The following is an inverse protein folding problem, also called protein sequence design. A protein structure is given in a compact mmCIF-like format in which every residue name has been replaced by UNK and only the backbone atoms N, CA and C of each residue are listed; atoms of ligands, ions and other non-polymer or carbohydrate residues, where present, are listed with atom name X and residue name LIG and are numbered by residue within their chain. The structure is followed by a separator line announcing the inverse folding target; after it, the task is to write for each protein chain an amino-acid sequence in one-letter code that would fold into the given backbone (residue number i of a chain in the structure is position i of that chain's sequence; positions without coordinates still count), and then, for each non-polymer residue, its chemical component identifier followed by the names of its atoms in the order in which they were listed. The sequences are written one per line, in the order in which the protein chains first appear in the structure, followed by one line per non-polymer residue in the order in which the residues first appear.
data_IF_466803084234
#
_entry.id   IF_466803084234
#
_cell.length_a   1.000
_cell.length_b   1.000
_cell.length_c   1.000
_cell.angle_alpha   90.00
_cell.angle_beta   90.00
_cell.angle_gamma   90.00
#
_symmetry.space_group_name_H-M   'P 1'
#
loop_
_entity.id
_entity.type
_entity.pdbx_description
1 polymer ?
#
# COMPACT_ATOMS: atom_id res chain seq x y z
N UNK A 1 -20.71 9.48 6.28
CA UNK A 1 -19.35 10.28 6.68
C UNK A 1 -19.41 11.94 6.66
N UNK A 2 -18.66 11.73 8.22
CA UNK A 2 -18.52 13.35 8.48
C UNK A 2 -17.38 13.79 7.70
N UNK A 3 -17.05 15.26 7.79
CA UNK A 3 -15.95 16.54 7.55
C UNK A 3 -14.79 15.83 8.01
N UNK A 4 -14.49 15.14 9.27
CA UNK A 4 -13.50 14.76 9.53
C UNK A 4 -12.59 13.35 8.64
N UNK A 5 -13.45 12.62 7.89
CA UNK A 5 -13.20 11.88 7.31
C UNK A 5 -12.28 12.43 5.92
N UNK A 6 -13.17 13.15 5.35
CA UNK A 6 -13.04 13.90 4.30
C UNK A 6 -11.32 14.56 4.27
N UNK A 7 -11.55 15.23 5.04
CA UNK A 7 -10.27 15.78 5.93
C UNK A 7 -8.78 15.23 5.95
N UNK A 8 -9.17 14.06 6.53
CA UNK A 8 -7.90 12.86 6.41
C UNK A 8 -7.57 12.02 5.43
N UNK A 9 -8.68 11.81 4.44
CA UNK A 9 -8.93 10.77 3.54
C UNK A 9 -7.84 11.95 2.49
N UNK A 10 -8.06 13.04 2.46
CA UNK A 10 -7.66 14.32 1.64
C UNK A 10 -6.05 14.68 1.80
N UNK A 11 -5.96 14.36 3.10
CA UNK A 11 -4.55 14.60 4.00
C UNK A 11 -3.79 13.67 3.68
N UNK A 12 -4.16 12.12 3.33
CA UNK A 12 -3.70 11.24 3.60
C UNK A 12 -3.01 10.95 1.92
N UNK A 13 -3.91 10.99 0.76
CA UNK A 13 -4.01 11.41 -0.40
C UNK A 13 -2.72 12.17 -0.93
N UNK A 14 -3.01 13.11 -0.46
CA UNK A 14 -1.72 14.41 -0.38
C UNK A 14 -0.50 14.26 0.05
N UNK A 15 -0.06 13.72 1.48
CA UNK A 15 0.78 12.49 1.67
C UNK A 15 1.67 11.61 0.26
N UNK A 16 0.57 10.91 0.10
CA UNK A 16 0.90 10.17 -0.86
C UNK A 16 1.56 10.13 -2.02
N UNK A 17 0.88 11.75 -2.46
CA UNK A 17 1.03 11.94 -3.74
C UNK A 17 2.20 12.91 -4.07
N UNK A 18 3.27 13.49 -2.64
CA UNK A 18 4.17 14.08 -2.22
C UNK A 18 5.01 12.81 -2.37
N UNK A 19 5.13 11.70 -1.93
CA UNK A 19 5.72 11.06 -1.65
C UNK A 19 6.27 10.24 -3.13
N UNK A 20 5.18 9.99 -4.12
CA UNK A 20 5.47 9.53 -5.57
C UNK A 20 5.90 10.34 -6.22
N UNK A 21 5.67 11.93 -6.64
CA UNK A 21 6.42 12.62 -7.13
C UNK A 21 8.08 12.67 -6.39
N UNK A 22 8.09 12.81 -5.31
CA UNK A 22 9.56 12.67 -4.55
C UNK A 22 10.34 11.83 -5.47
N UNK A 23 9.50 10.57 -5.06
CA UNK A 23 10.76 8.85 -5.45
C UNK A 23 11.11 9.16 -6.88
N UNK A 24 10.12 9.37 -7.78
CA UNK A 24 10.52 9.63 -9.53
C UNK A 24 10.94 10.44 -9.89
N UNK A 25 11.11 12.02 -9.02
CA UNK A 25 11.33 12.68 -9.60
C UNK A 25 13.41 12.42 -9.41
N UNK A 26 13.45 11.95 -7.85
CA UNK A 26 14.51 11.63 -7.49
C UNK A 26 15.31 10.31 -8.47
N UNK A 27 14.97 10.03 -8.60
CA UNK A 27 14.93 8.51 -9.11
C UNK A 27 15.36 9.11 -10.93
N UNK A 28 14.93 9.71 -11.50
CA UNK A 28 14.70 10.33 -12.84
C UNK A 28 16.37 10.55 -12.95
N UNK A 29 16.47 11.88 -11.51
CA UNK A 29 17.54 12.68 -12.06
C UNK A 29 18.43 11.73 -11.53
N UNK A 30 19.09 10.75 -10.67
CA UNK A 30 19.86 10.10 -10.80
C UNK A 30 20.19 9.28 -12.01
N UNK A 31 19.02 8.86 -12.42
CA UNK A 31 18.82 8.28 -14.12
C UNK A 31 19.88 9.43 -14.89
N UNK A 32 19.30 10.35 -15.32
CA UNK A 32 19.85 11.22 -16.29
C UNK A 32 21.16 11.73 -15.66
N UNK A 33 21.63 11.75 -14.62
CA UNK A 33 22.63 12.36 -13.86
C UNK A 33 23.90 11.14 -14.70
N UNK A 34 23.28 9.59 -13.90
CA UNK A 34 24.29 8.66 -13.97
C UNK A 34 24.53 7.57 -14.98
N UNK A 35 23.54 8.17 -15.75
CA UNK A 35 22.94 7.24 -16.79
C UNK A 35 23.09 5.25 -16.67
N UNK A 36 22.59 5.05 -15.42
CA UNK A 36 22.93 3.69 -14.89
C UNK A 36 21.26 3.55 -13.90
N UNK A 37 20.96 2.00 -14.26
CA UNK A 37 19.67 2.21 -14.28
C UNK A 37 19.83 1.10 -12.76
N UNK A 38 20.90 0.83 -11.99
CA UNK A 38 21.25 0.14 -10.65
C UNK A 38 21.49 1.56 -9.95
N UNK A 39 22.07 2.49 -10.35
CA UNK A 39 21.58 3.13 -9.13
C UNK A 39 20.22 4.49 -8.93
N UNK A 40 19.49 4.21 -10.05
CA UNK A 40 18.70 4.64 -10.27
C UNK A 40 17.82 3.54 -9.26
N UNK A 41 18.00 2.60 -9.40
CA UNK A 41 17.11 1.20 -8.38
C UNK A 41 17.55 1.10 -7.11
N UNK A 42 18.59 1.50 -6.71
CA UNK A 42 19.18 1.97 -5.38
C UNK A 42 18.08 2.98 -4.42
N UNK A 43 17.78 3.80 -5.18
CA UNK A 43 17.19 4.71 -4.54
C UNK A 43 15.64 4.18 -3.84
N UNK A 44 14.98 3.84 -4.66
CA UNK A 44 13.40 3.24 -3.88
C UNK A 44 13.88 2.16 -3.32
N UNK A 45 15.15 1.15 -3.80
CA UNK A 45 14.90 0.09 -2.64
C UNK A 45 15.60 0.45 -1.25
N UNK A 46 16.14 1.06 -1.05
CA UNK A 46 16.89 2.44 0.08
C UNK A 46 15.94 2.64 0.88
N UNK A 47 14.73 3.70 0.20
CA UNK A 47 13.39 4.15 1.03
C UNK A 47 12.63 2.91 1.50
N UNK A 48 12.60 1.99 1.03
CA UNK A 48 11.93 0.49 1.02
C UNK A 48 12.40 0.01 2.46
N UNK A 49 13.73 -0.28 2.76
CA UNK A 49 14.13 -0.58 3.52
C UNK A 49 14.31 0.34 4.83
N UNK A 50 14.11 1.40 4.46
CA UNK A 50 14.06 2.65 5.84
C UNK A 50 12.89 2.84 6.26
N UNK A 51 11.90 2.20 5.51
CA UNK A 51 10.44 2.42 5.79
C UNK A 51 10.26 1.09 6.51
N UNK A 52 10.52 -0.50 6.19
CA UNK A 52 9.73 -1.34 6.85
C UNK A 52 11.21 -1.10 7.86
N UNK A 53 12.67 -0.55 8.26
CA UNK A 53 12.83 -0.68 9.61
C UNK A 53 12.22 0.35 10.55
N UNK A 54 11.82 1.37 9.98
CA UNK A 54 11.20 2.18 10.75
C UNK A 54 9.90 1.75 11.26
N UNK A 55 8.51 1.20 10.27
CA UNK A 55 7.69 0.90 10.74
C UNK A 55 7.94 -0.50 11.55
N UNK A 56 9.18 -1.17 12.03
CA UNK A 56 9.55 -1.87 13.17
C UNK A 56 9.64 -1.04 14.58
N UNK A 57 10.29 0.25 14.06
CA UNK A 57 10.36 0.88 15.27
C UNK A 57 8.95 1.41 15.65
N UNK A 58 8.18 1.99 14.78
CA UNK A 58 7.07 2.39 14.67
C UNK A 58 6.53 2.56 15.93
N UNK A 59 5.57 1.14 16.72
CA UNK A 59 5.03 0.75 17.99
C UNK A 59 5.45 1.30 18.87
N UNK A 60 6.83 1.03 19.13
CA UNK A 60 7.58 1.68 20.23
C UNK A 60 7.99 3.10 20.40
N UNK A 61 7.67 3.90 19.09
CA UNK A 61 8.18 5.24 19.22
C UNK A 61 6.39 5.72 19.55
N UNK A 62 5.41 5.55 19.34
CA UNK A 62 4.11 5.36 19.79
C UNK A 62 3.47 5.52 20.93
N UNK A 63 4.20 4.29 21.63
CA UNK A 63 3.86 4.38 23.04
C UNK A 63 4.35 4.82 24.07
N UNK A 64 5.82 5.75 23.60
CA UNK A 64 6.57 6.56 24.11
C UNK A 64 6.41 7.80 24.11
N UNK A 65 6.08 8.62 22.62
CA UNK A 65 5.97 9.63 22.40
C UNK A 65 4.33 10.02 22.62
N UNK A 66 3.32 9.32 22.35
CA UNK A 66 2.00 9.32 22.02
C UNK A 66 1.68 9.69 20.69
N UNK A 67 0.73 8.83 20.00
CA UNK A 67 0.81 8.99 18.47
C UNK A 67 0.17 10.13 17.87
N UNK A 68 -0.40 10.84 19.06
CA UNK A 68 -1.05 12.18 17.94
C UNK A 68 0.55 13.25 18.50
N UNK A 69 1.15 12.97 18.64
CA UNK A 69 2.89 13.87 18.89
C UNK A 69 2.91 13.29 17.91
N UNK A 70 3.77 12.43 17.36
CA UNK A 70 4.16 11.53 16.13
C UNK A 70 3.37 12.28 14.69
N UNK A 71 2.48 11.76 14.59
CA UNK A 71 1.19 12.64 13.76
C UNK A 71 1.07 13.95 13.76
N UNK A 72 1.52 14.87 14.75
CA UNK A 72 1.75 16.26 14.68
C UNK A 72 3.47 17.04 13.96
N UNK A 73 4.58 16.22 14.83
CA UNK A 73 5.54 16.55 14.66
C UNK A 73 6.36 16.21 13.73
N UNK A 74 6.12 14.83 12.90
CA UNK A 74 6.96 13.90 12.19
C UNK A 74 6.70 14.69 10.81
N UNK A 75 5.32 14.78 10.58
CA UNK A 75 5.46 15.63 9.00
C UNK A 75 6.03 16.82 9.22
N UNK A 76 5.56 17.52 10.38
CA UNK A 76 6.59 19.15 10.09
C UNK A 76 7.99 18.81 10.00
N UNK A 77 8.49 18.19 10.89
CA UNK A 77 9.73 17.45 10.57
C UNK A 77 10.30 17.44 9.17
N UNK A 78 9.43 16.41 8.88
CA UNK A 78 9.38 15.79 7.26
C UNK A 78 9.44 17.00 6.23
N UNK A 79 8.48 17.88 6.20
CA UNK A 79 8.30 18.99 6.03
C UNK A 79 9.58 19.97 5.56
N UNK A 80 10.61 19.90 6.88
CA UNK A 80 11.44 21.13 7.21
C UNK A 80 12.63 20.06 6.32
N UNK A 81 12.73 18.66 6.64
CA UNK A 81 13.94 17.63 5.71
C UNK A 81 13.26 18.07 4.15
N UNK A 82 12.49 17.88 3.52
CA UNK A 82 12.08 18.21 2.41
C UNK A 82 11.91 20.56 1.55
N UNK A 83 12.50 20.92 2.82
CA UNK A 83 12.54 22.47 2.37
C UNK A 83 13.99 22.37 2.36
N UNK A 84 14.69 21.98 3.25
CA UNK A 84 16.34 21.97 3.59
C UNK A 84 16.74 21.04 2.20
N UNK A 85 16.25 20.06 1.56
CA UNK A 85 16.64 19.29 0.80
C UNK A 85 16.23 19.89 -0.67
N UNK A 86 15.34 19.88 -0.94
CA UNK A 86 15.07 21.07 -2.27
C UNK A 86 15.74 22.53 -2.45
N UNK A 87 15.97 23.13 -0.97
CA UNK A 87 16.55 24.37 -1.38
C UNK A 87 18.76 24.38 -1.73
N UNK A 88 18.52 22.83 -1.14
CA UNK A 88 20.27 22.12 -1.38
C UNK A 88 20.31 21.33 -2.60
N UNK A 89 19.07 21.14 -3.51
CA UNK A 89 19.27 20.18 -4.55
C UNK A 89 20.13 20.39 -5.19
N UNK A 90 20.79 21.14 -5.68
CA UNK A 90 21.90 21.39 -6.97
C UNK A 90 23.02 20.67 -6.28
N UNK A 91 23.59 21.07 -4.84
CA UNK A 91 24.32 20.63 -3.75
C UNK A 91 24.25 19.20 -3.95
N UNK A 92 23.16 18.53 -3.56
CA UNK A 92 23.17 17.39 -3.38
C UNK A 92 22.97 16.70 -4.65
N UNK A 93 22.67 17.03 -5.66
CA UNK A 93 22.69 16.31 -7.05
C UNK A 93 24.40 16.69 -7.41
N UNK A 94 25.23 17.24 -7.01
CA UNK A 94 27.17 17.07 -7.04
C UNK A 94 27.24 16.00 -6.16
N UNK A 95 27.04 16.17 -5.08
CA UNK A 95 27.48 15.07 -4.12
C UNK A 95 26.21 14.17 -3.49
N UNK A 96 26.61 12.77 -4.51
CA UNK A 96 25.37 11.44 -4.28
C UNK A 96 24.97 11.22 -2.82
N UNK A 97 26.23 11.22 -1.96
CA UNK A 97 26.39 10.64 -0.58
C UNK A 97 25.52 11.88 0.07
N UNK A 98 25.44 13.09 -0.04
CA UNK A 98 24.34 13.58 0.45
C UNK A 98 22.68 13.83 0.33
N UNK A 99 22.86 13.20 -1.03
CA UNK A 99 21.60 12.88 -1.56
C UNK A 99 21.09 11.77 -0.78
N UNK A 100 21.76 10.30 -0.89
CA UNK A 100 21.17 9.37 -0.07
C UNK A 100 20.94 9.40 1.62
N UNK A 101 21.72 10.79 2.53
CA UNK A 101 21.47 10.59 3.68
C UNK A 101 20.30 11.21 3.78
N UNK A 102 20.56 12.63 2.81
CA UNK A 102 18.71 13.35 3.34
C UNK A 102 17.73 12.31 2.91
N UNK A 103 17.75 11.34 2.01
CA UNK A 103 16.48 10.23 1.77
C UNK A 103 16.80 9.38 3.20
N UNK A 104 17.37 8.74 3.23
CA UNK A 104 17.30 8.16 4.81
C UNK A 104 16.44 8.57 5.32
N UNK A 105 16.38 9.95 6.01
CA UNK A 105 16.38 10.39 6.63
C UNK A 105 14.55 10.82 6.69
N UNK A 106 14.50 11.37 5.34
CA UNK A 106 13.08 11.79 4.83
C UNK A 106 12.39 10.30 5.06
N UNK A 107 12.70 9.05 4.26
CA UNK A 107 12.14 7.85 4.24
C UNK A 107 11.94 7.20 5.44
N UNK A 108 12.47 7.38 7.18
CA UNK A 108 12.18 7.10 8.00
C UNK A 108 11.12 7.36 8.78
N UNK A 109 10.97 9.03 8.29
CA UNK A 109 10.04 9.55 8.98
C UNK A 109 8.18 8.96 8.19
N UNK A 110 8.18 8.60 7.43
CA UNK A 110 7.07 8.05 6.39
C UNK A 110 6.52 6.58 7.24
N UNK A 111 7.84 5.75 7.34
CA UNK A 111 7.54 4.72 8.02
C UNK A 111 7.03 4.31 9.76
N UNK A 112 7.35 5.70 10.45
CA UNK A 112 7.07 6.00 11.84
C UNK A 112 5.60 6.60 11.13
N UNK A 113 4.79 7.36 10.51
CA UNK A 113 3.73 7.60 10.47
C UNK A 113 2.88 6.97 9.85
N UNK A 114 3.51 5.84 8.50
CA UNK A 114 2.08 4.88 7.93
C UNK A 114 1.43 4.17 8.96
N UNK A 115 1.99 3.21 10.02
CA UNK A 115 0.83 2.26 10.28
C UNK A 115 -0.24 3.19 11.64
N UNK A 116 0.48 4.11 11.82
CA UNK A 116 -0.18 5.13 12.61
C UNK A 116 -1.45 5.60 12.03
N UNK A 117 -1.30 5.98 10.53
CA UNK A 117 -2.28 6.90 9.88
C UNK A 117 -3.61 5.65 9.37
N UNK A 118 -3.21 4.63 9.58
CA UNK A 118 -3.78 3.34 8.74
C UNK A 118 -4.75 2.96 10.02
N UNK A 119 -3.96 3.35 11.65
CA UNK A 119 -5.33 2.83 12.11
C UNK A 119 -5.69 3.91 12.81
N UNK A 120 -6.33 4.88 12.01
CA UNK A 120 -7.03 6.38 12.40
C UNK A 120 -8.44 5.96 11.78
N UNK A 121 -8.27 5.40 10.97
CA UNK A 121 -10.23 4.96 10.10
C UNK A 121 -11.34 4.75 10.82
N UNK A 122 -11.03 3.93 12.12
CA UNK A 122 -12.11 3.48 12.74
C UNK A 122 -12.49 4.39 13.69
N UNK A 123 -11.74 5.33 14.11
CA UNK A 123 -11.99 6.20 15.03
C UNK A 123 -12.86 7.54 14.50
N UNK A 124 -12.83 7.58 12.31
CA UNK A 124 -13.33 8.96 11.94
C UNK A 124 -15.01 8.24 11.38
N UNK A 125 -15.10 7.01 11.78
CA UNK A 125 -16.67 6.68 11.33
C UNK A 125 -17.36 5.08 12.04
N UNK A 126 -18.09 4.99 12.16
CA UNK A 126 -19.03 4.01 12.77
C UNK A 126 -18.60 2.68 11.93
N UNK A 127 -18.42 2.03 12.98
CA UNK A 127 -18.17 0.05 12.23
C UNK A 127 -19.22 0.00 11.47
N UNK A 128 -20.41 0.20 10.91
CA UNK A 128 -21.36 -0.15 9.99
C UNK A 128 -21.20 1.01 8.97
N UNK A 129 -19.84 1.24 8.56
CA UNK A 129 -19.62 2.47 7.46
C UNK A 129 -18.21 2.33 7.44
N UNK A 130 -17.24 1.26 7.86
CA UNK A 130 -16.39 0.80 7.59
C UNK A 130 -16.13 0.34 6.18
N UNK A 131 -16.66 -0.35 5.19
CA UNK A 131 -16.35 -0.66 3.92
C UNK A 131 -16.80 0.20 3.15
N UNK A 132 -17.91 1.40 3.55
CA UNK A 132 -17.88 2.23 2.27
C UNK A 132 -16.53 3.47 2.48
N UNK A 133 -16.31 3.52 4.41
CA UNK A 133 -14.81 4.40 3.83
C UNK A 133 -13.69 4.06 3.55
N UNK A 134 -13.19 2.66 3.91
CA UNK A 134 -12.05 1.92 3.04
C UNK A 134 -12.21 1.87 1.43
N UNK A 135 -14.09 1.97 1.30
CA UNK A 135 -13.64 1.74 -0.04
C UNK A 135 -13.36 3.17 -0.94
N UNK A 136 -14.24 4.21 -0.08
CA UNK A 136 -13.86 5.47 -0.41
C UNK A 136 -12.32 5.81 -0.26
N UNK A 137 -11.67 5.50 0.26
CA UNK A 137 -9.97 5.83 0.89
C UNK A 137 -9.45 4.68 -0.44
N UNK A 138 -9.67 3.83 -0.45
CA UNK A 138 -9.21 3.14 -1.86
C UNK A 138 -9.49 3.39 -3.02
N UNK A 139 -10.27 4.28 -3.37
CA UNK A 139 -11.03 4.77 -5.07
C UNK A 139 -9.65 6.11 -4.89
N UNK A 140 -9.38 7.11 -3.68
CA UNK A 140 -8.41 8.20 -4.04
C UNK A 140 -7.11 7.52 -3.82
N UNK A 141 -6.69 6.70 -3.04
CA UNK A 141 -5.43 6.01 -3.06
C UNK A 141 -5.24 5.31 -4.76
N UNK A 142 -6.01 5.08 -5.48
CA UNK A 142 -5.43 4.36 -6.73
C UNK A 142 -5.55 5.50 -7.80
N UNK A 143 -6.15 6.29 -7.57
CA UNK A 143 -6.08 7.85 -8.41
C UNK A 143 -5.47 8.30 -8.31
N UNK A 144 -4.57 8.55 -7.09
CA UNK A 144 -3.26 9.39 -6.90
C UNK A 144 -2.19 8.73 -6.81
N UNK A 145 -2.26 6.81 -6.97
CA UNK A 145 -1.36 5.89 -7.62
C UNK A 145 -1.22 6.28 -9.88
N UNK A 146 -2.67 5.91 -9.94
CA UNK A 146 -2.24 6.22 -11.74
C UNK A 146 -2.07 7.36 -11.47
N UNK A 147 -2.10 8.71 -11.21
CA UNK A 147 -2.14 9.62 -11.54
C UNK A 147 -0.59 10.33 -11.33
N UNK A 148 -0.20 10.08 -10.26
CA UNK A 148 1.63 10.07 -9.73
C UNK A 148 2.84 9.19 -10.34
N UNK A 149 2.13 8.37 -11.12
CA UNK A 149 2.99 7.23 -11.84
C UNK A 149 2.90 7.88 -13.48
N UNK A 150 1.97 8.18 -13.98
CA UNK A 150 1.83 8.39 -15.34
C UNK A 150 2.96 10.35 -15.29
N UNK A 151 2.05 10.38 -14.83
CA UNK A 151 2.17 12.33 -15.02
C UNK A 151 3.38 12.77 -14.41
N UNK A 152 3.92 11.94 -13.10
CA UNK A 152 5.49 12.54 -12.76
C UNK A 152 6.40 13.00 -13.74
N UNK A 153 6.99 12.13 -14.42
CA UNK A 153 8.09 11.95 -15.85
C UNK A 153 7.47 13.13 -16.15
N UNK A 154 6.45 13.45 -17.18
CA UNK A 154 6.24 14.42 -17.89
C UNK A 154 6.27 15.84 -16.90
N UNK A 155 6.10 15.95 -15.88
CA UNK A 155 6.35 17.07 -14.73
C UNK A 155 7.61 17.33 -14.48
N UNK A 156 8.20 16.82 -14.39
CA UNK A 156 9.86 16.50 -14.08
C UNK A 156 10.52 17.20 -15.32
N UNK A 157 10.01 16.72 -16.61
CA UNK A 157 10.23 17.03 -17.98
C UNK A 157 10.21 18.19 -18.43
N UNK A 158 8.93 19.21 -18.04
CA UNK A 158 8.08 19.92 -18.23
C UNK A 158 8.59 21.53 -17.06
N UNK A 159 8.84 21.03 -15.97
CA UNK A 159 9.06 22.41 -15.06
C UNK A 159 10.31 22.09 -14.41
N UNK A 160 11.26 20.93 -14.37
CA UNK A 160 12.25 20.74 -13.82
C UNK A 160 11.57 20.10 -12.67
N UNK A 161 13.12 19.21 -12.16
CA UNK A 161 12.97 18.74 -10.76
C UNK A 161 12.85 19.68 -9.45
N UNK A 162 13.67 20.78 -9.70
CA UNK A 162 13.92 21.72 -8.31
C UNK A 162 12.41 21.98 -8.40
N UNK A 163 11.43 22.67 -9.26
CA UNK A 163 10.24 23.72 -9.11
C UNK A 163 9.30 22.45 -8.82
N UNK A 164 9.53 21.08 -9.45
CA UNK A 164 8.33 19.64 -8.75
C UNK A 164 8.63 19.47 -7.46
N UNK A 165 10.03 19.17 -6.75
CA UNK A 165 10.13 19.09 -5.25
C UNK A 165 9.79 20.47 -4.37
N UNK A 166 9.82 21.66 -4.86
CA UNK A 166 9.05 23.16 -4.41
C UNK A 166 7.59 22.64 -4.56
N UNK A 167 7.11 22.24 -5.33
CA UNK A 167 5.58 21.90 -5.32
C UNK A 167 5.18 20.62 -4.71
N UNK A 168 6.23 19.67 -4.45
CA UNK A 168 5.80 18.41 -3.52
C UNK A 168 6.02 18.99 -1.75
N UNK A 169 6.70 20.11 -1.91
CA UNK A 169 6.30 20.80 -0.14
C UNK A 169 4.98 21.43 0.25
N UNK A 170 4.52 21.69 -1.07
CA UNK A 170 3.23 22.88 -0.93
C UNK A 170 2.13 21.64 -0.65
N UNK A 171 2.58 20.04 -1.16
CA UNK A 171 1.55 19.57 -1.42
C UNK A 171 1.68 18.61 0.34
N UNK A 172 2.80 18.77 0.95
CA UNK A 172 2.94 18.24 2.30
C UNK A 172 2.02 19.38 3.19
N UNK A 173 2.17 20.83 2.90
CA UNK A 173 1.66 21.74 3.72
C UNK A 173 0.27 21.88 3.43
N UNK A 174 -0.36 21.38 2.76
CA UNK A 174 -1.75 21.22 2.00
C UNK A 174 -2.35 19.92 2.77
N UNK A 175 -1.42 18.41 2.89
CA UNK A 175 -1.37 17.72 3.73
C UNK A 175 -1.57 17.95 5.06
N UNK A 176 -1.26 18.44 5.54
CA UNK A 176 -1.26 18.97 7.16
C UNK A 176 -1.80 19.93 7.53
N UNK A 177 -2.25 20.92 6.65
CA UNK A 177 -3.44 21.48 6.90
C UNK A 177 -4.73 20.71 6.79
N UNK A 178 -5.32 20.30 6.08
CA UNK A 178 -5.53 19.20 5.55
C UNK A 178 -6.45 18.15 7.23
N UNK A 179 -5.44 17.55 7.55
CA UNK A 179 -5.10 16.75 9.28
C UNK A 179 -5.85 17.85 10.48
N UNK A 180 -5.48 19.19 10.09
CA UNK A 180 -5.80 19.74 11.19
C UNK A 180 -7.22 19.56 12.65
N UNK A 181 -8.17 19.39 11.28
CA UNK A 181 -9.68 18.60 12.11
C UNK A 181 -9.81 17.56 12.88
N UNK A 182 -9.03 16.51 12.74
CA UNK A 182 -8.95 15.38 12.54
C UNK A 182 -7.24 15.42 13.83
N UNK A 183 -7.14 16.18 14.69
CA UNK A 183 -6.19 16.43 16.11
C UNK A 183 -6.89 16.19 17.12
N UNK A 184 -8.10 17.10 17.55
CA UNK A 184 -8.83 17.15 18.47
C UNK A 184 -9.70 15.75 18.58
N UNK A 185 -10.05 14.65 17.74
CA UNK A 185 -10.42 13.78 17.95
C UNK A 185 -9.20 12.43 18.41
N UNK A 186 -8.17 12.82 17.84
CA UNK A 186 -7.10 12.07 18.34
C UNK A 186 -6.46 12.31 19.84
N UNK A 187 -6.60 13.37 20.40
CA UNK A 187 -6.17 13.96 21.88
C UNK A 187 -7.57 13.87 22.71
N UNK A 188 -8.89 13.63 22.33
CA UNK A 188 -9.75 13.16 23.43
C UNK A 188 -9.78 11.87 23.87
N UNK A 189 -9.42 11.39 22.50
CA UNK A 189 -9.35 9.31 22.64
C UNK A 189 -8.27 8.87 23.86
N UNK A 190 -7.26 9.85 24.25
CA UNK A 190 -6.33 9.10 24.91
C UNK A 190 -5.59 7.90 24.57
N UNK A 191 -6.52 6.79 23.35
CA UNK A 191 -6.48 6.05 23.23
C UNK A 191 -5.01 5.00 22.74
N UNK A 192 -4.03 5.92 23.02
CA UNK A 192 -2.64 5.28 23.00
C UNK A 192 -1.83 5.56 24.48
N UNK A 193 -2.39 5.27 25.47
CA UNK A 193 -1.99 5.28 26.90
C UNK A 193 -1.13 4.54 27.11
N UNK A 194 -0.12 4.94 28.15
CA UNK A 194 1.18 4.41 28.46
C UNK A 194 1.21 2.86 28.30
N UNK A 195 1.20 1.69 27.66
CA UNK A 195 1.89 0.42 27.50
C UNK A 195 3.09 0.41 28.26
N UNK A 196 3.24 -0.50 29.16
CA UNK A 196 4.70 -0.83 29.92
C UNK A 196 5.59 -1.10 29.38
N UNK A 197 6.78 0.00 29.65
CA UNK A 197 8.29 -0.81 29.05
C UNK A 197 8.60 -1.80 28.14
N UNK A 198 9.04 -1.79 27.11
CA UNK A 198 10.13 -2.88 26.63
C UNK A 198 8.99 -4.09 25.80
N UNK A 199 7.71 -4.52 26.09
CA UNK A 199 6.88 -5.10 25.42
C UNK A 199 6.18 -4.56 24.33
N UNK A 200 6.22 -3.20 24.01
CA UNK A 200 5.59 -2.51 22.65
C UNK A 200 5.57 -3.18 21.64
N UNK A 201 6.86 -4.01 21.49
CA UNK A 201 7.01 -4.11 19.94
C UNK A 201 6.55 -5.83 19.85
N UNK A 202 6.32 -6.52 20.77
CA UNK A 202 5.66 -7.77 20.28
C UNK A 202 4.17 -7.50 21.25
N UNK A 203 3.44 -6.71 21.15
CA UNK A 203 1.93 -6.50 21.20
C UNK A 203 1.40 -7.32 20.22
N UNK A 204 1.89 -6.03 18.72
CA UNK A 204 1.53 -6.29 17.72
C UNK A 204 1.37 -7.74 17.44
N UNK A 205 2.46 -8.34 17.39
CA UNK A 205 2.76 -10.57 17.33
C UNK A 205 1.71 -10.74 17.65
N UNK A 206 1.72 -10.79 19.09
CA UNK A 206 1.17 -11.40 20.51
C UNK A 206 -0.35 -11.43 19.80
N UNK A 207 -0.73 -9.66 19.47
CA UNK A 207 -2.67 -10.11 18.65
C UNK A 207 -3.00 -11.05 18.02
N UNK A 208 -1.92 -10.62 16.82
CA UNK A 208 -2.01 -11.69 15.41
C UNK A 208 -1.84 -13.39 15.73
N UNK A 209 -1.14 -13.67 16.75
CA UNK A 209 -0.48 -14.72 17.08
C UNK A 209 -2.29 -15.69 18.14
N UNK A 210 -2.75 -14.73 19.37
CA UNK A 210 -3.82 -14.75 20.25
C UNK A 210 -4.97 -14.83 19.39
N UNK A 211 -5.54 -13.87 18.65
CA UNK A 211 -6.79 -13.52 18.14
C UNK A 211 -6.59 -14.42 16.69
N UNK A 212 -7.68 -15.52 16.37
CA UNK A 212 -7.68 -16.71 15.60
C UNK A 212 -8.03 -15.91 14.24
N UNK A 213 -8.95 -15.24 14.29
CA UNK A 213 -9.38 -14.39 12.87
C UNK A 213 -8.26 -13.39 12.32
N UNK A 214 -7.67 -12.79 12.95
CA UNK A 214 -6.44 -12.07 12.87
C UNK A 214 -5.39 -12.96 11.85
N UNK A 215 -4.79 -13.95 13.01
CA UNK A 215 -4.50 -14.95 12.52
C UNK A 215 -4.35 -15.40 11.21
N UNK A 216 -5.34 -16.04 10.98
CA UNK A 216 -6.05 -16.29 9.63
C UNK A 216 -6.06 -15.16 8.55
N UNK A 217 -6.16 -13.97 8.58
CA UNK A 217 -6.03 -13.17 8.10
C UNK A 217 -4.86 -12.62 7.43
N UNK A 218 -4.22 -12.54 8.59
CA UNK A 218 -2.29 -12.20 8.57
C UNK A 218 -1.85 -13.22 7.52
N UNK A 219 -2.44 -14.84 7.41
CA UNK A 219 -1.90 -15.31 7.05
C UNK A 219 -2.12 -15.44 5.29
N UNK A 220 -3.50 -14.90 5.15
CA UNK A 220 -3.86 -14.81 3.75
C UNK A 220 -3.27 -13.55 3.32
N UNK A 221 -2.76 -12.74 3.64
CA UNK A 221 -2.41 -11.65 3.73
C UNK A 221 -0.74 -11.83 2.75
N UNK A 222 -0.46 -12.32 3.50
CA UNK A 222 1.08 -13.05 2.84
C UNK A 222 1.02 -13.72 2.02
N UNK A 223 -0.10 -14.76 2.01
CA UNK A 223 0.02 -15.51 0.26
C UNK A 223 -0.50 -14.54 -0.86
N UNK A 224 -1.04 -13.87 -0.62
CA UNK A 224 -1.31 -12.66 -1.24
C UNK A 224 -0.66 -11.98 -1.92
N UNK A 225 -0.14 -11.40 -0.63
CA UNK A 225 1.28 -10.60 -0.70
C UNK A 225 2.28 -11.43 -1.74
N UNK A 226 2.69 -12.02 -1.35
CA UNK A 226 3.73 -13.34 -2.05
C UNK A 226 3.31 -13.35 -3.97
N UNK A 227 1.80 -13.75 -4.06
CA UNK A 227 0.83 -13.82 -5.39
C UNK A 227 1.01 -12.85 -5.88
N UNK A 228 1.09 -11.72 -5.43
CA UNK A 228 0.64 -10.22 -5.73
C UNK A 228 2.16 -9.61 -6.55
N UNK A 229 3.20 -10.04 -6.34
CA UNK A 229 4.63 -9.95 -6.90
C UNK A 229 4.87 -10.18 -8.23
N UNK A 230 3.30 -11.69 -8.95
CA UNK A 230 3.31 -11.52 -9.85
C UNK A 230 3.16 -10.40 -10.89
N UNK A 231 2.76 -9.38 -10.35
CA UNK A 231 1.98 -8.33 -11.27
C UNK A 231 3.30 -6.87 -11.10
N UNK A 232 4.68 -7.28 -10.80
CA UNK A 232 5.08 -6.35 -11.21
C UNK A 232 5.90 -6.16 -12.37
N UNK A 233 6.38 -4.63 -12.54
CA UNK A 233 6.26 -4.38 -13.90
C UNK A 233 7.20 -4.89 -14.69
N UNK A 234 8.21 -5.52 -14.71
CA UNK A 234 9.09 -6.49 -15.49
C UNK A 234 8.43 -7.91 -15.57
N UNK A 235 7.63 -8.60 -14.77
CA UNK A 235 6.55 -9.72 -15.55
C UNK A 235 5.81 -9.31 -16.69
N UNK A 236 5.07 -8.48 -16.24
CA UNK A 236 4.00 -8.02 -16.97
C UNK A 236 4.39 -7.10 -18.43
N UNK A 237 6.25 -6.71 -18.22
CA UNK A 237 6.44 -6.51 -19.55
C UNK A 237 6.94 -7.32 -20.48
N UNK A 238 7.34 -8.81 -19.64
CA UNK A 238 8.02 -9.92 -20.59
C UNK A 238 7.07 -10.18 -20.83
N UNK A 239 5.66 -10.77 -20.07
CA UNK A 239 4.48 -10.99 -20.53
C UNK A 239 3.85 -10.51 -21.85
N UNK A 240 3.96 -9.12 -21.85
CA UNK A 240 3.74 -8.27 -23.32
C UNK A 240 4.14 -8.68 -24.63
N UNK A 241 5.48 -8.40 -24.36
CA UNK A 241 6.53 -8.60 -25.11
C UNK A 241 7.16 -10.23 -25.58
N UNK A 242 6.93 -11.11 -24.78
CA UNK A 242 7.22 -12.08 -24.81
C UNK A 242 5.87 -13.38 -25.16
N UNK A 243 5.08 -13.00 -24.50
CA UNK A 243 3.61 -14.07 -24.59
C UNK A 243 2.65 -13.66 -25.53
N UNK A 244 2.53 -12.32 -25.27
CA UNK A 244 1.04 -11.46 -26.32
C UNK A 244 1.79 -10.94 -27.47
N UNK A 245 3.08 -10.61 -27.22
CA UNK A 245 3.60 -10.36 -28.78
C UNK A 245 3.36 -9.31 -29.37
N UNK A 246 3.30 -8.24 -28.45
CA UNK A 246 2.86 -6.51 -28.43
C UNK A 246 4.09 -5.67 -28.08
N UNK A 247 4.03 -4.65 -28.91
CA UNK A 247 5.11 -3.20 -28.43
C UNK A 247 4.72 -2.93 -27.15
N UNK A 248 5.78 -2.25 -26.25
CA UNK A 248 6.05 -2.20 -25.01
C UNK A 248 4.78 -0.90 -24.58
N UNK A 249 4.28 -0.64 -25.09
CA UNK A 249 3.26 0.22 -25.21
C UNK A 249 1.87 -0.49 -24.49
N UNK A 250 1.55 -1.26 -24.47
CA UNK A 250 0.83 -2.30 -24.24
C UNK A 250 1.10 -2.28 -22.49
N UNK A 251 2.08 -2.59 -22.27
CA UNK A 251 2.62 -2.80 -20.85
C UNK A 251 2.04 -1.31 -20.11
N UNK A 252 1.84 -0.34 -20.31
CA UNK A 252 1.01 0.83 -20.03
C UNK A 252 -0.62 0.65 -20.32
N UNK A 253 -1.03 0.30 -21.28
CA UNK A 253 -2.02 0.15 -20.99
C UNK A 253 -2.97 -1.14 -19.90
N UNK A 254 -2.34 -1.87 -19.42
CA UNK A 254 -2.52 -3.36 -18.73
C UNK A 254 -2.65 -2.99 -17.30
N UNK A 255 -1.41 -2.24 -17.27
CA UNK A 255 -0.98 -0.97 -16.30
C UNK A 255 -2.75 -0.16 -15.95
N UNK A 256 -2.90 0.64 -16.84
CA UNK A 256 -4.07 1.45 -16.91
C UNK A 256 -5.36 0.45 -16.61
N UNK A 257 -5.66 -0.69 -17.40
CA UNK A 257 -6.70 -1.37 -17.12
C UNK A 257 -6.67 -1.91 -15.48
N UNK A 258 -5.93 -2.53 -15.08
CA UNK A 258 -5.46 -2.92 -13.73
C UNK A 258 -6.33 -1.35 -12.44
N UNK A 259 -5.51 -0.12 -12.90
CA UNK A 259 -5.85 1.12 -11.98
C UNK A 259 -7.25 1.11 -11.91
N UNK A 260 -7.45 1.62 -13.72
CA UNK A 260 -9.13 1.44 -13.77
C UNK A 260 -9.96 0.32 -13.43
N UNK A 261 -10.05 -1.10 -13.12
CA UNK A 261 -10.74 -2.02 -13.12
C UNK A 261 -10.46 -1.57 -11.04
N UNK A 262 -9.26 -1.21 -10.51
CA UNK A 262 -9.28 -1.15 -9.14
C UNK A 262 -10.21 0.17 -8.39
N UNK A 263 -10.45 0.92 -9.25
CA UNK A 263 -10.83 2.15 -9.38
C UNK A 263 -12.36 1.87 -9.77
N UNK A 264 -13.22 1.20 -10.25
CA UNK A 264 -14.71 0.48 -10.60
C UNK A 264 -14.45 -0.37 -9.02
N UNK A 265 -13.82 -1.23 -8.51
CA UNK A 265 -13.67 -2.22 -7.72
C UNK A 265 -14.23 -1.40 -6.27
N UNK A 266 -13.81 0.02 -6.16
CA UNK A 266 -13.86 0.73 -5.01
C UNK A 266 -14.74 1.40 -4.81
N UNK A 267 -15.41 1.89 -6.44
CA UNK A 267 -16.42 2.49 -6.18
C UNK A 267 -17.73 1.55 -6.33
N UNK A 268 -17.55 0.36 -6.84
CA UNK A 268 -18.83 -1.01 -6.77
C UNK A 268 -18.55 -1.11 -5.19
N UNK A 269 -17.40 -1.31 -4.36
CA UNK A 269 -17.39 -1.70 -2.88
C UNK A 269 -18.28 -0.32 -2.15
N UNK A 270 -18.03 0.65 -2.63
CA UNK A 270 -18.74 1.86 -2.08
C UNK A 270 -19.92 1.92 -2.14
N UNK A 271 -20.98 1.41 -3.31
CA UNK A 271 -21.90 1.62 -3.78
C UNK A 271 -22.55 -0.16 -2.84
N UNK A 272 -21.95 -1.06 -2.91
CA UNK A 272 -22.41 -2.17 -2.06
C UNK A 272 -21.99 -2.43 -0.57
N UNK A 273 -21.36 -1.34 -0.06
CA UNK A 273 -20.63 -1.15 0.94
C UNK A 273 -22.20 -2.12 2.27
N UNK A 274 -22.65 -1.76 2.18
CA UNK A 274 -23.83 -2.27 3.21
C UNK A 274 -24.00 -3.69 3.24
N UNK A 275 -24.09 -4.34 1.62
CA UNK A 275 -24.33 -6.02 2.14
C UNK A 275 -22.90 -6.45 2.52
N UNK A 276 -21.66 -5.95 1.92
CA UNK A 276 -20.71 -6.16 2.05
C UNK A 276 -20.43 -6.03 3.65
N UNK A 277 -20.49 -5.23 4.36
CA UNK A 277 -20.36 -5.11 5.46
C UNK A 277 -20.94 -6.25 6.61
N UNK A 278 -22.38 -6.39 6.05
CA UNK A 278 -22.90 -7.92 6.97
C UNK A 278 -22.18 -9.15 6.62
N UNK A 279 -21.16 -9.61 5.29
CA UNK A 279 -21.33 -10.42 4.76
C UNK A 279 -19.58 -10.59 4.75
N UNK A 280 -18.61 -9.86 5.33
CA UNK A 280 -17.03 -9.01 5.25
C UNK A 280 -16.54 -10.70 4.54
N UNK A 281 -16.45 -11.72 5.94
CA UNK A 281 -15.85 -13.07 5.28
C UNK A 281 -16.13 -13.64 3.86
N UNK A 282 -17.49 -13.67 3.58
CA UNK A 282 -18.13 -13.76 2.17
C UNK A 282 -17.46 -13.06 0.89
N UNK A 283 -17.63 -11.76 0.87
CA UNK A 283 -16.97 -11.18 0.10
C UNK A 283 -14.99 -10.88 -0.33
N UNK A 284 -14.52 -11.23 1.22
CA UNK A 284 -13.26 -11.68 0.82
C UNK A 284 -12.82 -13.00 0.30
N UNK A 285 -14.03 -14.12 0.95
CA UNK A 285 -13.49 -14.99 -0.25
C UNK A 285 -13.32 -15.52 -1.50
N UNK A 286 -14.73 -14.58 -2.05
CA UNK A 286 -15.06 -14.62 -3.28
C UNK A 286 -14.19 -13.63 -4.38
N UNK A 287 -14.58 -12.42 -3.46
CA UNK A 287 -13.15 -11.98 -4.34
C UNK A 287 -11.32 -12.42 -4.40
N UNK A 288 -10.98 -12.92 -3.54
CA UNK A 288 -9.53 -13.85 -3.45
C UNK A 288 -10.15 -15.20 -4.72
N UNK A 289 -10.67 -15.93 -4.45
CA UNK A 289 -11.25 -16.74 -5.44
C UNK A 289 -11.23 -16.25 -6.86
N UNK A 290 -11.71 -15.09 -7.18
CA UNK A 290 -12.59 -14.47 -8.53
C UNK A 290 -11.42 -13.85 -9.38
N UNK A 291 -10.40 -13.28 -8.00
CA UNK A 291 -9.13 -12.70 -8.83
C UNK A 291 -7.99 -13.58 -8.81
N UNK A 292 -8.22 -15.14 -7.87
CA UNK A 292 -7.40 -16.05 -8.70
C UNK A 292 -7.70 -16.84 -10.01
N UNK A 293 -9.16 -17.17 -9.92
CA UNK A 293 -9.17 -17.39 -11.26
C UNK A 293 -9.08 -16.45 -12.43
N UNK A 294 -9.42 -15.09 -12.44
CA UNK A 294 -8.82 -14.65 -13.75
C UNK A 294 -7.21 -14.07 -14.02
N UNK A 295 -6.46 -14.33 -12.68
CA UNK A 295 -5.06 -14.41 -12.86
C UNK A 295 -4.67 -15.59 -13.62
N UNK A 296 -5.39 -16.68 -13.61
CA UNK A 296 -5.34 -18.20 -14.69
C UNK A 296 -5.89 -17.87 -15.91
N UNK A 297 -6.89 -17.21 -15.71
CA UNK A 297 -7.29 -16.53 -17.09
C UNK A 297 -6.62 -15.52 -18.42
N UNK A 298 -5.72 -14.58 -17.02
CA UNK A 298 -4.84 -13.92 -17.77
C UNK A 298 -3.63 -14.51 -18.14
N UNK A 299 -2.74 -15.05 -17.47
CA UNK A 299 -1.96 -15.87 -18.11
C UNK A 299 -2.09 -16.87 -19.00
N UNK A 300 -3.73 -17.97 -19.70
CA UNK A 300 -3.80 -18.41 -20.54
C UNK A 300 -4.01 -17.86 -21.66
N UNK A 301 -4.35 -16.58 -21.38
CA UNK A 301 -4.82 -15.73 -22.64
C UNK A 301 -3.61 -15.55 -23.60
N UNK A 302 -4.08 -15.47 -24.99
CA UNK A 302 -3.01 -14.95 -26.12
C UNK A 302 -3.43 -13.58 -26.83
N UNK A 303 -4.68 -13.26 -26.77
CA UNK A 303 -5.22 -11.95 -27.29
C UNK A 303 -4.88 -11.10 -26.63
N UNK A 304 -4.62 -9.86 -26.61
CA UNK A 304 -4.13 -8.66 -25.90
C UNK A 304 -5.09 -8.24 -25.68
N UNK A 305 -6.35 -7.54 -26.40
CA UNK A 305 -7.58 -6.92 -25.74
C UNK A 305 -8.17 -7.72 -24.72
N UNK A 306 -8.25 -8.83 -24.57
CA UNK A 306 -9.06 -9.77 -23.66
C UNK A 306 -8.26 -9.77 -22.47
N UNK A 307 -6.72 -9.72 -22.37
CA UNK A 307 -5.95 -9.14 -21.65
C UNK A 307 -6.64 -8.15 -20.77
N UNK A 308 -6.78 -6.94 -21.22
CA UNK A 308 -6.97 -5.83 -20.90
C UNK A 308 -7.92 -5.77 -20.22
N UNK A 309 -9.25 -6.56 -20.79
CA UNK A 309 -10.42 -6.98 -20.03
C UNK A 309 -10.51 -7.56 -18.94
N UNK A 310 -9.43 -8.71 -19.11
CA UNK A 310 -9.42 -9.33 -17.75
C UNK A 310 -8.82 -8.29 -16.48
N UNK A 311 -7.75 -7.87 -16.56
CA UNK A 311 -7.33 -6.49 -16.12
C UNK A 311 -8.26 -5.90 -15.53
N UNK A 312 -8.91 -5.10 -15.75
CA UNK A 312 -10.28 -4.58 -16.00
C UNK A 312 -11.50 -5.56 -14.49
N UNK A 313 -11.63 -6.74 -14.75
CA UNK A 313 -12.81 -7.39 -14.07
C UNK A 313 -11.80 -8.02 -12.62
N UNK A 314 -10.53 -7.59 -12.93
CA UNK A 314 -9.56 -8.39 -11.62
C UNK A 314 -9.60 -7.09 -10.98
N UNK A 315 -10.13 -6.09 -10.89
CA UNK A 315 -9.91 -4.83 -10.50
C UNK A 315 -10.79 -4.46 -9.44
N UNK A 316 -12.43 -5.03 -9.41
CA UNK A 316 -13.54 -5.75 -8.69
C UNK A 316 -13.12 -6.36 -7.74
N UNK A 317 -12.79 -7.78 -8.41
CA UNK A 317 -12.40 -8.65 -7.08
C UNK A 317 -11.41 -7.91 -6.49
N UNK A 318 -10.44 -7.86 -6.79
CA UNK A 318 -8.87 -7.19 -5.21
C UNK A 318 -9.76 -6.21 -4.28
N UNK A 319 -10.47 -5.14 -4.81
CA UNK A 319 -11.26 -3.69 -4.08
C UNK A 319 -11.55 -4.75 -2.95
N UNK A 320 -12.88 -5.22 -3.80
CA UNK A 320 -13.74 -6.00 -2.42
C UNK A 320 -12.98 -6.43 -1.52
N UNK A 321 -11.99 -7.88 -2.13
CA UNK A 321 -11.10 -8.62 -1.06
C UNK A 321 -10.48 -7.85 -0.30
N UNK A 322 -9.93 -6.85 -0.91
CA UNK A 322 -8.65 -5.86 0.33
C UNK A 322 -9.42 -4.92 1.44
N UNK A 323 -10.49 -3.94 0.65
CA UNK A 323 -11.48 -3.76 1.72
C UNK A 323 -12.46 -4.40 2.88
N UNK A 324 -12.34 -6.04 2.76
CA UNK A 324 -13.24 -6.77 3.25
C UNK A 324 -12.08 -6.94 4.32
N UNK A 325 -10.83 -7.51 3.81
CA UNK A 325 -9.95 -8.05 4.69
C UNK A 325 -9.69 -6.79 5.73
N UNK A 326 -9.68 -5.24 5.17
CA UNK A 326 -8.88 -4.30 5.98
C UNK A 326 -10.07 -3.92 7.02
N UNK A 327 -11.79 -3.87 6.78
CA UNK A 327 -12.59 -3.61 7.82
C UNK A 327 -12.59 -4.99 8.67
N UNK A 328 -12.32 -5.92 8.11
CA UNK A 328 -12.46 -7.14 9.54
C UNK A 328 -11.22 -7.04 10.33
N UNK A 329 -10.02 -6.83 10.03
CA UNK A 329 -9.11 -6.13 10.89
C UNK A 329 -9.18 -5.14 11.95
N UNK A 330 -9.72 -4.09 11.13
CA UNK A 330 -10.24 -2.98 12.10
C UNK A 330 -11.37 -3.62 13.21
N UNK A 331 -12.12 -4.52 12.54
CA UNK A 331 -13.23 -4.77 13.87
C UNK A 331 -12.41 -6.14 14.79
N UNK A 332 -11.92 -6.34 14.57
CA UNK A 332 -11.50 -7.43 15.38
C UNK A 332 -10.00 -7.12 16.16
N UNK A 333 -9.73 -6.23 16.03
CA UNK A 333 -8.64 -5.72 16.79
C UNK A 333 -9.26 -4.65 17.89
N UNK A 334 -8.72 -4.14 19.14
CA UNK A 334 -9.09 -3.03 19.74
C UNK A 334 -7.94 -2.07 19.28
N UNK A 335 -8.49 -0.10 19.11
CA UNK A 335 -8.32 0.59 18.23
C UNK A 335 -6.60 1.04 19.10
N UNK A 336 -6.77 1.07 20.04
CA UNK A 336 -5.17 1.01 20.86
C UNK A 336 -4.42 -0.18 20.63
N UNK A 337 -4.48 -1.40 19.84
CA UNK A 337 -3.70 -2.07 19.30
C UNK A 337 -3.64 -2.34 17.72
N UNK A 338 -4.24 -1.62 17.27
CA UNK A 338 -4.49 -1.19 15.77
C UNK A 338 -3.15 -1.29 15.27
N UNK A 339 -2.47 -0.16 15.77
CA UNK A 339 -0.77 0.34 14.98
C UNK A 339 -0.13 -0.28 15.26
N UNK A 340 -0.02 -1.31 15.96
CA UNK A 340 0.46 -2.63 16.68
C UNK A 340 0.77 -3.35 15.28
N UNK A 341 -0.56 -3.96 14.95
CA UNK A 341 -1.27 -4.75 14.25
C UNK A 341 -0.85 -4.39 12.80
N UNK A 342 -1.08 -2.87 12.47
CA UNK A 342 -0.75 -2.76 11.13
C UNK A 342 1.15 -2.77 10.94
N UNK A 343 1.63 -1.89 12.07
CA UNK A 343 3.30 -2.00 12.31
C UNK A 343 3.71 -4.09 12.13
N UNK A 344 3.21 -5.06 12.12
CA UNK A 344 3.68 -6.08 12.37
C UNK A 344 2.86 -6.73 10.86
N UNK A 345 2.41 -6.49 10.60
CA UNK A 345 1.51 -6.65 8.85
C UNK A 345 2.59 -6.10 7.89
N UNK A 346 2.91 -4.92 7.98
CA UNK A 346 3.49 -3.87 7.08
C UNK A 346 4.78 -4.88 6.93
N UNK A 347 5.55 -5.17 7.95
CA UNK A 347 6.80 -6.16 8.33
C UNK A 347 6.65 -7.19 7.49
N UNK A 348 5.75 -8.00 8.05
CA UNK A 348 5.34 -9.44 7.53
C UNK A 348 5.04 -9.05 5.76
N UNK A 349 4.36 -8.23 5.35
CA UNK A 349 4.09 -7.69 3.92
C UNK A 349 5.20 -7.55 3.27
N UNK A 350 5.94 -6.76 3.76
CA UNK A 350 7.50 -5.96 3.01
C UNK A 350 8.08 -7.07 3.04
N UNK A 351 8.84 -8.29 3.74
CA UNK A 351 9.19 -9.42 3.97
C UNK A 351 8.64 -10.15 2.72
N UNK A 352 7.45 -10.64 2.94
CA UNK A 352 7.14 -11.43 1.93
C UNK A 352 7.15 -10.98 0.36
N UNK A 353 6.64 -9.68 0.00
CA UNK A 353 7.14 -9.16 -1.66
C UNK A 353 8.28 -9.02 -1.58
N UNK A 354 9.09 -8.89 -1.10
CA UNK A 354 10.35 -8.44 -1.15
C UNK A 354 11.26 -9.71 -1.46
N UNK A 355 11.00 -10.75 -0.71
CA UNK A 355 11.33 -12.51 -1.14
C UNK A 355 10.60 -13.00 -2.20
N UNK A 356 9.38 -12.37 -2.70
CA UNK A 356 8.58 -13.25 -3.86
C UNK A 356 9.40 -12.39 -4.75
N UNK A 357 9.56 -11.09 -5.04
CA UNK A 357 9.84 -10.56 -6.27
C UNK A 357 11.29 -11.17 -6.89
N UNK A 358 12.08 -11.33 -6.17
CA UNK A 358 13.76 -12.29 -6.08
C UNK A 358 13.04 -13.60 -6.73
N UNK A 359 12.45 -14.43 -6.08
CA UNK A 359 11.79 -15.89 -6.84
C UNK A 359 11.13 -15.49 -7.75
N UNK A 360 9.79 -14.87 -8.21
CA UNK A 360 9.24 -14.86 -9.12
C UNK A 360 10.30 -14.33 -10.06
N UNK A 361 11.05 -13.79 -10.06
CA UNK A 361 12.52 -13.04 -11.32
C UNK A 361 13.05 -14.12 -11.44
N UNK A 362 13.35 -14.95 -10.83
CA UNK A 362 14.03 -16.41 -11.26
C UNK A 362 13.08 -17.74 -11.85
N UNK A 363 11.99 -17.42 -11.28
CA UNK A 363 11.15 -18.15 -11.81
C UNK A 363 11.00 -17.84 -13.87
N UNK A 364 10.51 -16.17 -13.42
CA UNK A 364 10.03 -15.66 -14.84
C UNK A 364 11.30 -15.84 -15.54
N UNK A 365 12.93 -16.10 -15.79
CA UNK A 365 13.54 -16.43 -16.44
C UNK A 365 14.03 -17.36 -16.93
N UNK A 366 14.02 -18.66 -16.08
CA UNK A 366 13.53 -19.91 -16.41
C UNK A 366 12.45 -20.61 -17.14
N UNK A 367 11.41 -20.34 -16.73
CA UNK A 367 9.94 -20.27 -17.48
C UNK A 367 9.19 -19.58 -18.03
N UNK A 368 9.43 -18.09 -18.44
CA UNK A 368 8.86 -17.52 -18.93
C UNK A 368 7.58 -16.45 -17.64
N UNK A 369 6.91 -15.66 -18.23
CA UNK A 369 6.42 -14.81 -17.68
C UNK A 369 4.49 -15.70 -17.70
N UNK A 370 4.34 -16.18 -18.33
CA UNK A 370 2.99 -16.75 -18.32
C UNK A 370 2.95 -17.91 -17.60
N UNK A 371 4.10 -18.76 -17.15
CA UNK A 371 4.00 -19.76 -16.15
C UNK A 371 4.15 -18.70 -14.63
N UNK A 372 4.90 -18.06 -14.42
CA UNK A 372 4.52 -16.99 -12.93
C UNK A 372 3.42 -16.94 -12.74
N UNK A 373 2.67 -16.21 -14.15
CA UNK A 373 1.11 -15.85 -13.65
C UNK A 373 0.27 -16.97 -13.42
N UNK A 374 0.40 -18.36 -13.65
CA UNK A 374 -0.92 -19.63 -13.50
C UNK A 374 -0.12 -19.96 -12.27
N UNK A 375 1.46 -19.68 -12.00
CA UNK A 375 1.79 -20.80 -10.31
C UNK A 375 1.05 -19.24 -9.14
N UNK A 376 0.99 -17.98 -9.59
CA UNK A 376 0.63 -17.18 -8.56
C UNK A 376 -1.26 -17.44 -8.51
N UNK A 377 -1.45 -17.28 -9.88
CA UNK A 377 -3.03 -17.51 -9.89
C UNK A 377 -3.32 -18.96 -8.63
N UNK A 378 -3.12 -20.06 -9.36
CA UNK A 378 -2.75 -21.25 -8.39
C UNK A 378 -2.39 -21.22 -6.86
N UNK A 379 -1.55 -20.76 -6.55
CA UNK A 379 -1.12 -19.93 -5.41
C UNK A 379 -2.39 -19.60 -4.43
N UNK A 380 -3.30 -18.65 -5.31
CA UNK A 380 -4.30 -17.84 -4.11
C UNK A 380 -4.99 -18.39 -4.01
N UNK A 381 -5.41 -19.37 -4.79
CA UNK A 381 -6.46 -20.00 -5.51
C UNK A 381 -6.41 -21.11 -3.97
N UNK A 382 -5.53 -21.96 -3.99
CA UNK A 382 -5.54 -22.80 -2.73
C UNK A 382 -4.98 -22.20 -1.31
N UNK A 383 -4.62 -21.38 -1.07
CA UNK A 383 -4.67 -20.34 -0.39
C UNK A 383 -5.85 -19.88 0.52
N UNK A 384 -6.71 -19.23 -1.12
CA UNK A 384 -8.07 -18.69 -0.76
C UNK A 384 -9.18 -19.81 -0.33
N UNK A 385 -8.71 -20.98 -1.08
CA UNK A 385 -9.90 -22.46 -0.79
C UNK A 385 -9.27 -23.07 0.73
N UNK A 386 -8.16 -22.69 1.66
CA UNK A 386 -7.92 -23.35 3.13
C UNK A 386 -8.43 -22.59 3.73
N UNK A 387 -8.36 -21.00 3.38
CA UNK A 387 -8.79 -19.99 4.23
C UNK A 387 -10.12 -19.87 4.61
N UNK A 388 -10.93 -20.11 3.41
CA UNK A 388 -12.53 -20.15 3.54
C UNK A 388 -12.70 -21.52 4.11
N UNK A 389 -12.24 -22.63 4.26
CA UNK A 389 -12.33 -23.84 4.93
C UNK A 389 -11.95 -23.83 6.74
N UNK A 390 -10.85 -23.07 6.77
CA UNK A 390 -10.40 -23.00 8.19
C UNK A 390 -11.67 -22.16 8.82
N UNK A 391 -12.33 -21.08 8.12
CA UNK A 391 -12.80 -19.94 8.87
C UNK A 391 -14.35 -20.72 8.60
N UNK A 392 -15.05 -21.39 7.54
CA UNK A 392 -16.28 -22.21 7.96
C UNK A 392 -16.03 -23.15 9.26
N UNK A 393 -15.37 -23.89 9.71
CA UNK A 393 -15.05 -25.01 10.62
C UNK A 393 -15.30 -23.65 11.86
N UNK A 394 -14.19 -22.62 11.67
CA UNK A 394 -13.90 -21.84 12.99
C UNK A 394 -15.66 -21.01 13.06
N UNK A 395 -16.67 -21.03 12.38
CA UNK A 395 -17.96 -20.65 12.09
C UNK A 395 -19.12 -21.99 12.94
N UNK A 396 -18.47 -22.63 12.51
CA UNK A 396 -19.62 -24.04 12.67
C UNK A 396 -19.20 -24.12 14.22
N UNK A 397 -18.18 -24.01 14.79
CA UNK A 397 -17.54 -24.09 16.03
C UNK A 397 -18.29 -23.36 17.37
N UNK A 398 -18.30 -22.39 16.71
CA UNK A 398 -18.78 -21.38 17.50
C UNK A 398 -20.68 -21.45 18.04
N UNK A 399 -21.22 -21.86 16.55
CA UNK A 399 -22.71 -22.15 16.86
C UNK A 399 -23.24 -23.46 17.19
N UNK A 400 -22.24 -24.08 17.66
CA UNK A 400 -22.42 -25.70 18.85
C UNK A 400 -21.64 -24.93 19.74
#
# INVERSE_FOLDING_TARGET
MGNKFWFYTGSKSLLMLSDILFVMTITFVIYQDTQSITYAAVFPLIRTLCQLMAGLISPVLADRFQAYRLLKWVPLLRLGMFIVFTAQFHFFQQHMIWLFVALIFISITGGFISPLLQAIMPMLVPTNQLVKANSTASIFHQMVQIAGYSFTGMLVLSIGPFYLLGFTCLIIVLSSLCFMPVFPLLKQEGVIRKANKMSSFKDGWTVIWKNKTVRTLTFMDVCENIAGAVWIGAITLAFVTQDLMESEDWWGFINAAYYTGAIIGGLLAAWMSRFIQKQLLLFMAAGSFIYAVLTILFALNSLPWLALLICILMGPAYQIRDVSQQTILQTETPVSQLSKVYSAHYVLSSVSVGLSIFFVGLIADAFGARFVYLLGGLFVLVCSSIAILAFMVQKKRAAV
#
